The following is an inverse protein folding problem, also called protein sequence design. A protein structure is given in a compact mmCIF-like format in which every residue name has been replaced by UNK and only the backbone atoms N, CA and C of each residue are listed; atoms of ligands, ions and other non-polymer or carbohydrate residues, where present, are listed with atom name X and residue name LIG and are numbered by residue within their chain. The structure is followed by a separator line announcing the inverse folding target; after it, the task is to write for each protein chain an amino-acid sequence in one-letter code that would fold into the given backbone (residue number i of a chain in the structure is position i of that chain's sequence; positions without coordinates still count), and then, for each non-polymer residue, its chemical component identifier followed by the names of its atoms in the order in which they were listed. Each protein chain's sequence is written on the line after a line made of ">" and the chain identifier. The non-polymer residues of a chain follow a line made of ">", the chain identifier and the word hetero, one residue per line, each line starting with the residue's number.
data_IF_682652507546
#
_entry.id   IF_682652507546
#
_cell.length_a   1.000
_cell.length_b   1.000
_cell.length_c   1.000
_cell.angle_alpha   90.00
_cell.angle_beta   90.00
_cell.angle_gamma   90.00
#
_symmetry.space_group_name_H-M   'P 1'
#
loop_
_entity.id
_entity.type
_entity.pdbx_description
1 polymer ?
#
# COMPACT_ATOMS: atom_id res chain seq x y z
N UNK A 1 -4.71 -22.04 13.50
CA UNK A 1 -4.11 -23.00 14.08
C UNK A 1 -3.15 -23.70 13.34
N UNK A 2 -3.70 -24.30 12.39
CA UNK A 2 -2.62 -25.02 11.08
C UNK A 2 -1.98 -24.64 10.54
N UNK A 3 -2.39 -23.16 9.46
CA UNK A 3 -1.81 -22.60 8.42
C UNK A 3 -1.15 -21.54 9.14
N UNK A 4 -0.61 -21.38 10.44
CA UNK A 4 0.08 -20.58 11.35
C UNK A 4 1.24 -21.40 11.66
N UNK A 5 0.79 -22.14 12.15
CA UNK A 5 2.04 -23.60 12.13
C UNK A 5 2.95 -23.84 10.62
N UNK A 6 1.87 -24.15 9.69
CA UNK A 6 2.39 -24.06 8.26
C UNK A 6 3.06 -23.13 7.82
N UNK A 7 3.49 -22.40 8.62
CA UNK A 7 4.07 -20.74 8.44
C UNK A 7 4.01 -20.11 6.85
N UNK A 8 3.13 -20.43 6.54
CA UNK A 8 2.02 -19.29 5.05
C UNK A 8 1.77 -18.63 5.01
N UNK A 9 1.63 -18.06 6.10
CA UNK A 9 0.40 -16.59 6.63
C UNK A 9 1.45 -15.86 6.75
N UNK A 10 1.43 -14.63 6.16
CA UNK A 10 2.10 -12.94 6.94
C UNK A 10 0.98 -12.67 7.87
N UNK A 11 1.52 -12.76 8.89
CA UNK A 11 1.39 -12.46 9.97
C UNK A 11 1.40 -10.37 10.27
N UNK A 12 2.33 -10.32 9.60
CA UNK A 12 2.77 -8.75 9.20
C UNK A 12 1.40 -8.23 8.70
N UNK A 13 1.05 -8.76 7.82
CA UNK A 13 -0.05 -8.48 6.55
C UNK A 13 -1.12 -7.54 7.14
N UNK A 14 -1.71 -6.40 7.05
CA UNK A 14 -2.93 -6.49 7.58
C UNK A 14 -3.83 -6.71 7.32
N UNK A 15 -4.13 -7.78 6.55
CA UNK A 15 -5.25 -8.76 5.56
C UNK A 15 -5.39 -9.60 5.96
N UNK A 16 -4.46 -10.18 6.72
CA UNK A 16 -4.49 -11.71 7.27
C UNK A 16 -4.81 -11.52 8.96
N UNK A 17 -4.18 -10.39 9.67
CA UNK A 17 -4.67 -10.06 11.29
C UNK A 17 -5.56 -9.45 11.22
N UNK A 18 -6.45 -8.63 10.60
CA UNK A 18 -7.77 -7.70 10.95
C UNK A 18 -8.98 -8.70 11.60
N UNK A 19 -8.93 -9.59 11.40
CA UNK A 19 -10.36 -10.62 12.08
C UNK A 19 -9.81 -11.37 13.09
N UNK A 20 -8.39 -11.00 13.91
CA UNK A 20 -8.24 -12.23 14.68
C UNK A 20 -8.08 -11.24 15.67
N UNK A 21 -8.61 -11.92 17.09
CA UNK A 21 -8.30 -11.46 18.15
C UNK A 21 -6.86 -11.36 19.01
N UNK A 22 -7.05 -10.34 19.65
CA UNK A 22 -5.79 -9.90 20.39
C UNK A 22 -4.56 -10.89 20.88
N UNK A 23 -5.43 -11.42 21.73
CA UNK A 23 -4.53 -12.86 22.33
C UNK A 23 -3.97 -13.43 21.73
N UNK A 24 -5.04 -14.26 20.17
CA UNK A 24 -4.09 -14.95 19.15
C UNK A 24 -3.00 -14.22 18.44
N UNK A 25 -3.42 -12.94 17.72
CA UNK A 25 -2.74 -12.26 17.60
C UNK A 25 -1.00 -11.92 18.34
N UNK A 26 -1.29 -11.64 19.64
CA UNK A 26 0.36 -11.58 20.93
C UNK A 26 0.67 -12.97 20.61
N UNK A 27 0.46 -14.23 20.98
CA UNK A 27 0.70 -15.04 20.51
C UNK A 27 1.60 -15.71 19.69
N UNK A 28 0.71 -15.96 18.33
CA UNK A 28 1.47 -15.85 17.05
C UNK A 28 2.58 -15.14 16.87
N UNK A 29 2.71 -13.60 16.94
CA UNK A 29 3.57 -12.57 16.97
C UNK A 29 4.63 -13.30 17.66
N UNK A 30 4.52 -13.52 18.59
CA UNK A 30 5.63 -13.82 19.42
C UNK A 30 5.99 -15.76 19.41
N UNK A 31 5.42 -16.25 18.80
CA UNK A 31 5.99 -17.84 18.23
C UNK A 31 6.89 -17.41 16.57
N UNK A 32 6.23 -16.37 15.90
CA UNK A 32 7.39 -15.71 14.71
C UNK A 32 8.09 -15.17 14.93
N UNK A 33 8.23 -14.67 16.30
CA UNK A 33 9.50 -13.73 17.06
C UNK A 33 10.55 -14.66 17.07
N UNK A 34 10.33 -15.86 17.93
CA UNK A 34 11.12 -17.59 18.36
C UNK A 34 11.95 -17.96 17.40
N UNK A 35 11.22 -17.35 15.69
CA UNK A 35 11.76 -18.15 14.22
C UNK A 35 12.10 -16.79 13.18
N UNK A 36 13.58 -16.77 13.81
CA UNK A 36 14.08 -15.94 12.82
C UNK A 36 14.18 -16.44 11.33
N UNK A 37 13.77 -17.49 10.93
CA UNK A 37 13.72 -17.73 9.60
C UNK A 37 12.36 -17.04 8.53
N UNK A 38 11.21 -17.35 9.61
CA UNK A 38 9.72 -17.15 9.63
C UNK A 38 9.92 -15.59 9.78
N UNK A 39 10.02 -15.41 10.51
CA UNK A 39 10.55 -13.52 11.15
C UNK A 39 10.88 -13.18 10.02
N UNK A 40 12.39 -12.95 9.46
CA UNK A 40 12.74 -12.52 7.75
C UNK A 40 11.87 -12.56 7.04
N UNK A 41 11.68 -13.64 6.71
CA UNK A 41 10.50 -14.47 5.22
C UNK A 41 9.04 -13.29 5.57
N UNK A 42 8.90 -13.40 6.60
CA UNK A 42 7.05 -12.67 6.52
C UNK A 42 7.65 -10.84 6.75
N UNK A 43 8.61 -10.28 6.96
CA UNK A 43 9.26 -8.79 6.57
C UNK A 43 9.47 -8.69 5.15
N UNK A 44 10.29 -9.58 4.84
CA UNK A 44 10.52 -9.38 3.22
C UNK A 44 9.00 -9.65 2.39
N UNK A 45 8.30 -10.08 2.48
CA UNK A 45 7.49 -10.32 1.86
C UNK A 45 6.06 -9.50 2.14
N UNK A 46 5.98 -8.85 3.21
CA UNK A 46 5.52 -7.36 3.68
C UNK A 46 5.46 -6.45 2.69
N UNK A 47 6.77 -5.94 3.22
CA UNK A 47 7.51 -4.78 2.37
C UNK A 47 7.67 -5.01 0.54
N UNK A 48 7.45 -6.16 0.14
CA UNK A 48 7.22 -6.57 -1.25
C UNK A 48 5.87 -5.70 -1.39
N UNK A 49 4.96 -6.10 -0.82
CA UNK A 49 3.60 -6.27 -0.88
C UNK A 49 3.15 -4.85 -0.79
N UNK A 50 3.45 -4.24 0.40
CA UNK A 50 3.76 -2.69 1.04
C UNK A 50 4.01 -1.52 -0.93
N UNK A 51 4.93 -2.35 -1.30
CA UNK A 51 5.87 -1.29 -2.32
C UNK A 51 4.57 -1.66 -2.97
N UNK A 52 4.29 -2.73 -3.58
CA UNK A 52 3.40 -3.20 -4.39
C UNK A 52 2.09 -2.40 -4.66
N UNK A 53 1.55 -2.24 -3.56
CA UNK A 53 0.50 -1.55 -3.43
C UNK A 53 0.42 0.10 -3.39
N UNK A 54 1.57 0.64 -2.76
CA UNK A 54 2.13 2.21 -3.38
C UNK A 54 2.28 2.24 -4.68
N UNK A 55 2.79 2.00 -5.54
CA UNK A 55 3.12 1.69 -6.88
C UNK A 55 1.47 2.23 -7.16
N UNK A 56 0.80 1.04 -7.04
CA UNK A 56 -0.79 1.50 -7.55
C UNK A 56 -1.10 2.77 -7.25
N UNK A 57 -1.36 2.83 -5.99
CA UNK A 57 -1.99 4.12 -5.40
C UNK A 57 -1.20 5.38 -6.08
N UNK A 58 0.28 5.69 -6.45
CA UNK A 58 0.73 6.41 -6.88
C UNK A 58 0.83 6.59 -8.55
N UNK A 59 0.30 5.46 -9.18
CA UNK A 59 -0.50 5.38 -10.80
C UNK A 59 -1.24 6.26 -10.71
N UNK A 60 -2.34 5.77 -9.91
CA UNK A 60 -3.70 6.59 -9.85
C UNK A 60 -3.46 7.89 -9.31
N UNK A 61 -2.71 8.81 -8.72
CA UNK A 61 -2.46 10.12 -8.26
C UNK A 61 -1.91 10.65 -9.18
N UNK A 62 -0.72 10.17 -10.05
CA UNK A 62 0.12 10.64 -11.60
C UNK A 62 -1.44 10.68 -12.21
N UNK A 63 -2.29 10.30 -12.54
CA UNK A 63 -2.85 10.31 -13.53
C UNK A 63 -3.83 11.39 -13.18
N UNK A 64 -4.39 11.75 -11.87
CA UNK A 64 -5.56 12.54 -11.68
C UNK A 64 -4.57 14.13 -12.26
N UNK A 65 -3.42 14.18 -11.13
CA UNK A 65 -2.39 15.28 -11.31
C UNK A 65 -2.11 15.42 -12.63
N UNK A 66 -1.98 14.71 -13.62
CA UNK A 66 -1.53 15.01 -15.20
C UNK A 66 -3.43 15.35 -15.76
N UNK A 67 -4.18 14.72 -15.57
CA UNK A 67 -5.58 15.42 -15.69
C UNK A 67 -6.19 17.05 -15.21
N UNK A 68 -5.80 16.98 -14.06
CA UNK A 68 -5.89 18.68 -13.43
C UNK A 68 -5.00 19.87 -13.90
N UNK A 69 -3.66 18.90 -14.17
CA UNK A 69 -2.68 19.53 -14.42
C UNK A 69 -3.03 20.54 -16.24
N UNK A 70 -3.40 19.52 -16.97
CA UNK A 70 -3.85 19.80 -18.46
C UNK A 70 -4.74 20.99 -18.42
N UNK A 71 -5.56 20.71 -17.25
CA UNK A 71 -6.98 21.45 -17.62
C UNK A 71 -6.78 23.04 -16.74
N UNK A 72 -5.91 22.92 -16.12
CA UNK A 72 -5.27 23.97 -14.91
C UNK A 72 -4.60 25.08 -16.59
N UNK A 73 -3.31 24.80 -17.16
CA UNK A 73 -2.95 25.23 -18.19
C UNK A 73 -4.13 25.36 -19.40
N UNK A 74 -4.89 24.84 -19.71
CA UNK A 74 -5.61 25.07 -20.83
C UNK A 74 -6.37 26.38 -20.64
N UNK A 75 -7.34 26.33 -19.27
CA UNK A 75 -7.99 26.98 -18.92
C UNK A 75 -7.30 28.24 -18.72
N UNK A 76 -5.81 28.75 -18.47
CA UNK A 76 -5.07 29.60 -18.23
C UNK A 76 -4.54 30.68 -19.44
N UNK A 77 -4.16 29.51 -20.22
CA UNK A 77 -4.22 29.61 -21.76
C UNK A 77 -5.38 30.36 -22.64
N UNK A 78 -6.52 29.68 -22.38
CA UNK A 78 -7.54 30.28 -23.08
C UNK A 78 -8.01 31.90 -22.18
N UNK A 79 -8.08 31.72 -20.94
CA UNK A 79 -7.98 32.89 -20.33
C UNK A 79 -7.56 34.15 -20.63
N UNK A 80 -5.80 33.48 -20.83
CA UNK A 80 -5.13 34.51 -21.50
C UNK A 80 -5.15 35.10 -22.72
N UNK A 81 -5.34 34.45 -24.11
CA UNK A 81 -5.37 34.73 -25.27
C UNK A 81 -6.79 35.49 -25.25
N UNK A 82 -8.25 34.77 -24.48
CA UNK A 82 -9.12 35.90 -24.71
C UNK A 82 -9.36 37.30 -23.57
N UNK A 83 -8.63 37.36 -23.18
CA UNK A 83 -8.06 38.96 -22.60
C UNK A 83 -7.25 39.97 -23.80
N UNK A 84 -6.52 38.90 -24.32
CA UNK A 84 -5.58 39.62 -25.50
C UNK A 84 -6.37 40.53 -26.67
N UNK A 85 -7.23 39.40 -26.93
CA UNK A 85 -7.54 39.52 -28.23
C UNK A 85 -9.75 40.29 -28.07
N UNK A 86 -9.93 40.38 -26.51
CA UNK A 86 -10.94 41.17 -26.13
C UNK A 86 -10.34 42.76 -26.04
#
# INVERSE_FOLDING_TARGET
>A
EEDIHNKKVNLLFFGNFYNMEMDDYEWAVKEMMADQDYLYSSMIRDQYSLGKVISQKYKLLRIAYTIFMIGLILSSVLFAVFVLFV
#
